data_IF_404982734222
#
_entry.id   IF_404982734222
#
_cell.length_a   1.000
_cell.length_b   1.000
_cell.length_c   1.000
_cell.angle_alpha   90.00
_cell.angle_beta   90.00
_cell.angle_gamma   90.00
#
_symmetry.space_group_name_H-M   'P 1'
#
loop_
_entity.id
_entity.type
_entity.pdbx_description
1 polymer ?
#
# COMPACT_ATOMS: atom_id res chain seq x y z
N UNK A 1 -70.36 9.31 3.93
CA UNK A 1 -69.53 9.59 4.01
C UNK A 1 -68.56 8.18 4.51
N UNK A 2 -67.36 7.31 4.14
CA UNK A 2 -66.61 6.67 4.39
C UNK A 2 -65.45 6.65 4.91
N UNK A 3 -65.92 6.30 6.45
CA UNK A 3 -64.80 6.63 7.50
C UNK A 3 -63.42 5.86 6.65
N UNK A 4 -62.09 6.85 6.76
CA UNK A 4 -61.25 6.15 6.45
C UNK A 4 -60.66 5.37 7.47
N UNK A 5 -60.07 4.38 7.64
CA UNK A 5 -59.71 3.53 8.43
C UNK A 5 -57.75 3.55 8.27
N UNK A 6 -57.45 4.78 9.28
CA UNK A 6 -56.24 5.10 9.27
C UNK A 6 -55.41 3.74 9.27
N UNK A 7 -54.82 3.20 8.68
CA UNK A 7 -53.88 1.96 8.55
C UNK A 7 -52.54 2.19 9.01
N UNK A 8 -52.16 2.44 10.49
CA UNK A 8 -51.01 3.47 11.13
C UNK A 8 -50.04 2.07 10.87
N UNK A 9 -49.76 2.34 9.69
CA UNK A 9 -48.48 1.50 9.01
C UNK A 9 -46.95 1.77 9.50
N UNK A 10 -46.91 1.24 11.12
CA UNK A 10 -45.71 1.26 11.72
C UNK A 10 -44.25 1.19 10.96
N UNK A 11 -43.42 1.97 10.53
CA UNK A 11 -42.38 1.13 9.72
C UNK A 11 -41.77 0.11 10.19
N UNK A 12 -41.31 -0.95 9.76
CA UNK A 12 -40.64 -2.03 10.05
C UNK A 12 -39.38 -1.82 10.51
N UNK A 13 -39.38 -2.33 11.66
CA UNK A 13 -38.21 -1.91 12.45
C UNK A 13 -36.88 -2.88 11.96
N UNK A 14 -35.98 -2.63 11.51
CA UNK A 14 -34.99 -3.99 11.11
C UNK A 14 -33.97 -3.84 12.37
N UNK A 15 -33.36 -5.47 12.88
CA UNK A 15 -32.22 -5.47 13.87
C UNK A 15 -31.52 -5.48 12.85
N UNK A 16 -30.05 -5.25 13.53
CA UNK A 16 -28.56 -5.77 13.15
C UNK A 16 -28.54 -7.27 13.54
N UNK A 17 -27.39 -7.75 12.66
CA UNK A 17 -27.00 -9.38 13.14
C UNK A 17 -26.61 -9.34 14.83
N UNK A 18 -26.09 -8.99 15.06
CA UNK A 18 -25.17 -8.50 16.75
C UNK A 18 -26.71 -8.27 17.74
N UNK A 19 -28.08 -7.37 17.44
CA UNK A 19 -28.78 -7.83 18.18
C UNK A 19 -29.70 -8.96 18.04
N UNK A 20 -29.74 -9.55 16.81
CA UNK A 20 -30.36 -11.15 16.80
C UNK A 20 -29.49 -12.03 17.45
N UNK A 21 -28.45 -11.78 17.55
CA UNK A 21 -27.36 -12.58 18.58
C UNK A 21 -28.21 -12.50 20.11
N UNK A 22 -27.73 -11.14 20.41
CA UNK A 22 -28.38 -10.54 21.69
C UNK A 22 -29.92 -11.23 22.08
N UNK A 23 -30.65 -11.02 21.36
CA UNK A 23 -31.93 -11.29 21.13
C UNK A 23 -31.94 -13.30 21.44
N UNK A 24 -31.37 -13.62 20.77
CA UNK A 24 -31.22 -15.13 21.12
C UNK A 24 -30.50 -15.45 22.59
N UNK A 25 -29.36 -15.03 22.78
CA UNK A 25 -28.93 -15.24 24.01
C UNK A 25 -29.59 -14.96 25.33
N UNK A 26 -30.62 -13.84 25.41
CA UNK A 26 -31.37 -13.04 26.15
C UNK A 26 -32.32 -14.02 26.33
N UNK A 27 -33.34 -15.10 25.50
CA UNK A 27 -34.15 -15.83 25.07
C UNK A 27 -33.35 -17.09 25.74
N UNK A 28 -32.34 -17.83 25.36
CA UNK A 28 -31.71 -18.97 26.40
C UNK A 28 -31.35 -18.91 27.83
N UNK A 29 -30.48 -17.51 28.06
CA UNK A 29 -29.81 -17.19 29.26
C UNK A 29 -31.13 -16.96 30.60
N UNK A 30 -32.31 -15.90 29.88
CA UNK A 30 -33.16 -15.31 30.78
C UNK A 30 -34.83 -15.71 30.21
N UNK A 31 -34.77 -16.53 29.66
CA UNK A 31 -36.27 -17.36 29.43
C UNK A 31 -37.48 -16.15 28.92
N UNK A 32 -36.79 -15.49 28.23
CA UNK A 32 -37.83 -13.93 27.95
C UNK A 32 -39.03 -14.66 27.42
N UNK A 33 -40.52 -14.51 27.41
CA UNK A 33 -41.73 -14.32 26.54
C UNK A 33 -41.37 -13.65 25.33
N UNK A 34 -41.67 -14.15 24.51
CA UNK A 34 -41.77 -13.80 23.00
C UNK A 34 -42.43 -12.43 22.97
N UNK A 35 -43.34 -11.98 23.40
CA UNK A 35 -44.26 -11.23 24.05
C UNK A 35 -42.92 -9.59 24.76
N UNK A 36 -42.58 -10.28 25.58
CA UNK A 36 -41.21 -9.29 26.17
C UNK A 36 -40.44 -8.78 25.41
N UNK A 37 -39.34 -9.73 25.10
CA UNK A 37 -38.23 -9.35 23.78
C UNK A 37 -39.41 -8.35 22.56
N UNK A 38 -40.38 -9.13 22.14
CA UNK A 38 -41.04 -7.80 20.86
C UNK A 38 -41.33 -6.38 21.45
N UNK A 39 -41.57 -6.22 23.10
CA UNK A 39 -41.56 -5.24 23.46
C UNK A 39 -40.17 -4.48 24.03
N UNK A 40 -38.94 -4.75 24.08
CA UNK A 40 -37.89 -4.54 24.45
C UNK A 40 -37.17 -4.08 22.93
N UNK A 41 -37.34 -4.61 21.77
CA UNK A 41 -36.57 -4.32 21.03
C UNK A 41 -37.26 -3.68 20.27
N UNK A 42 -38.55 -3.35 20.50
CA UNK A 42 -39.58 -2.80 19.20
C UNK A 42 -40.10 -3.25 18.17
N UNK A 43 -40.37 -4.48 17.87
CA UNK A 43 -40.50 -5.53 16.71
C UNK A 43 -41.36 -5.84 17.09
N UNK A 44 -42.42 -6.82 16.14
CA UNK A 44 -43.23 -7.53 15.93
C UNK A 44 -43.03 -9.22 16.62
N UNK A 45 -43.81 -9.67 17.61
CA UNK A 45 -43.85 -10.86 17.97
C UNK A 45 -43.59 -11.86 16.93
N UNK A 46 -44.09 -11.87 15.43
CA UNK A 46 -43.90 -12.92 14.82
C UNK A 46 -42.17 -12.46 14.13
N UNK A 47 -41.94 -11.52 14.07
CA UNK A 47 -40.26 -11.30 13.98
C UNK A 47 -39.53 -11.79 15.07
N UNK A 48 -39.52 -12.23 16.39
CA UNK A 48 -39.43 -12.63 17.69
C UNK A 48 -39.21 -14.25 17.19
N UNK A 49 -40.38 -14.77 16.87
CA UNK A 49 -40.33 -16.39 16.08
C UNK A 49 -39.47 -16.25 15.30
N UNK A 50 -39.51 -15.84 14.36
CA UNK A 50 -39.02 -15.82 12.71
C UNK A 50 -37.19 -15.63 13.53
N UNK A 51 -37.23 -15.13 14.33
CA UNK A 51 -35.39 -14.93 14.87
C UNK A 51 -35.00 -16.20 15.53
N UNK A 52 -36.08 -16.86 16.26
CA UNK A 52 -35.68 -17.88 17.46
C UNK A 52 -35.44 -19.11 16.84
N UNK A 53 -36.30 -19.04 15.63
CA UNK A 53 -36.26 -20.17 14.32
C UNK A 53 -34.91 -20.57 13.96
N UNK A 54 -34.10 -19.54 14.04
CA UNK A 54 -32.26 -19.28 13.44
C UNK A 54 -31.35 -19.57 14.57
N UNK A 55 -32.43 -19.22 15.61
CA UNK A 55 -31.40 -18.97 17.01
C UNK A 55 -30.09 -19.52 16.56
N UNK A 56 -29.74 -21.12 16.41
CA UNK A 56 -28.61 -21.93 16.43
C UNK A 56 -27.35 -20.54 15.36
N UNK A 57 -27.81 -20.28 14.58
CA UNK A 57 -27.43 -19.72 13.35
C UNK A 57 -26.76 -17.99 14.34
N UNK A 58 -27.87 -17.45 14.28
CA UNK A 58 -27.46 -15.89 14.96
C UNK A 58 -26.67 -16.34 16.36
N UNK A 59 -26.53 -17.39 17.56
CA UNK A 59 -25.59 -17.44 18.30
C UNK A 59 -23.71 -18.18 17.42
N UNK A 60 -24.14 -18.61 16.45
CA UNK A 60 -22.35 -18.73 15.98
C UNK A 60 -22.20 -17.51 15.38
N UNK A 61 -22.91 -15.95 15.09
CA UNK A 61 -22.10 -15.30 14.68
C UNK A 61 -20.87 -14.56 15.61
N UNK A 62 -20.02 -14.00 14.71
CA UNK A 62 -18.93 -13.32 15.71
C UNK A 62 -19.40 -11.76 15.33
N UNK A 63 -19.23 -11.30 17.11
CA UNK A 63 -19.78 -9.60 17.19
C UNK A 63 -18.63 -8.89 17.38
N UNK A 64 -17.29 -9.57 16.89
CA UNK A 64 -16.14 -8.94 17.03
C UNK A 64 -15.79 -8.36 15.72
N UNK A 65 -16.41 -8.85 14.47
CA UNK A 65 -16.73 -8.56 13.21
C UNK A 65 -17.50 -7.68 12.82
N UNK A 66 -16.68 -6.27 12.14
CA UNK A 66 -17.88 -5.03 11.48
C UNK A 66 -19.25 -5.66 11.18
N UNK A 67 -18.89 -6.35 10.07
CA UNK A 67 -20.37 -7.34 9.70
C UNK A 67 -21.56 -7.44 10.71
N UNK A 68 -21.26 -7.78 12.18
CA UNK A 68 -22.27 -8.10 13.24
C UNK A 68 -23.37 -7.08 13.21
N UNK A 69 -22.76 -5.60 12.68
CA UNK A 69 -23.70 -4.69 12.69
C UNK A 69 -24.63 -4.31 11.57
N UNK A 70 -24.68 -5.00 10.68
CA UNK A 70 -25.24 -5.30 9.20
C UNK A 70 -26.69 -5.42 9.45
N UNK A 71 -27.51 -4.76 8.83
CA UNK A 71 -29.31 -5.20 8.93
C UNK A 71 -29.48 -6.81 8.31
N UNK A 72 -28.74 -7.18 7.47
CA UNK A 72 -28.52 -8.38 7.03
C UNK A 72 -27.14 -8.88 6.52
N UNK A 73 -27.01 -9.99 6.57
CA UNK A 73 -26.23 -11.44 6.21
C UNK A 73 -25.89 -10.62 4.20
N UNK A 74 -25.33 -10.14 3.90
CA UNK A 74 -24.79 -10.01 2.67
C UNK A 74 -23.53 -10.97 2.26
N UNK A 75 -23.99 -12.54 1.94
CA UNK A 75 -23.19 -13.90 1.55
C UNK A 75 -23.32 -13.28 0.25
N UNK A 76 -21.74 -13.62 0.05
CA UNK A 76 -20.94 -13.98 -1.61
C UNK A 76 -22.41 -14.85 -2.13
N UNK A 77 -22.33 -14.45 -3.41
CA UNK A 77 -22.99 -15.84 -4.64
C UNK A 77 -21.33 -16.54 -5.14
N UNK A 78 -20.24 -15.88 -4.35
CA UNK A 78 -19.23 -16.95 -4.82
C UNK A 78 -17.96 -17.46 -3.82
N UNK A 79 -18.71 -17.80 -2.61
CA UNK A 79 -17.76 -17.94 -1.70
C UNK A 79 -16.05 -18.91 -1.42
N UNK A 80 -16.19 -19.96 -2.13
CA UNK A 80 -15.03 -19.99 -2.70
C UNK A 80 -14.18 -19.23 -3.36
N UNK A 81 -14.94 -18.52 -4.47
CA UNK A 81 -13.55 -17.33 -5.19
C UNK A 81 -13.15 -16.18 -4.13
N UNK A 82 -13.87 -15.82 -2.73
CA UNK A 82 -13.76 -15.04 -2.37
C UNK A 82 -12.87 -15.18 -1.04
N UNK A 83 -13.07 -16.49 -0.57
CA UNK A 83 -11.86 -17.27 0.10
C UNK A 83 -10.65 -17.24 -0.38
N UNK A 84 -10.35 -17.61 -1.77
CA UNK A 84 -8.93 -17.58 -2.53
C UNK A 84 -8.74 -16.07 -2.09
N UNK A 85 -9.36 -15.39 -3.04
CA UNK A 85 -9.18 -13.74 -2.89
C UNK A 85 -8.95 -13.23 -1.78
N UNK A 86 -9.52 -13.49 -0.37
CA UNK A 86 -9.08 -13.07 0.76
C UNK A 86 -7.52 -13.52 1.18
N UNK A 87 -7.11 -14.74 0.82
CA UNK A 87 -5.89 -15.26 1.40
C UNK A 87 -4.95 -14.60 0.62
N UNK A 88 -5.21 -14.35 -0.86
CA UNK A 88 -4.34 -13.72 -1.91
C UNK A 88 -4.38 -12.11 -1.67
N UNK A 89 -5.14 -11.49 -1.06
CA UNK A 89 -4.93 -10.14 -0.58
C UNK A 89 -4.18 -9.56 0.73
N UNK A 90 -4.20 -10.89 1.10
CA UNK A 90 -3.72 -10.52 2.85
C UNK A 90 -2.27 -10.93 2.76
N UNK A 91 -1.97 -11.93 1.57
CA UNK A 91 -0.29 -12.31 1.54
C UNK A 91 0.23 -10.58 0.73
N UNK A 92 -0.53 -10.24 0.36
CA UNK A 92 -0.16 -8.86 -0.58
C UNK A 92 0.19 -7.55 0.09
N UNK A 93 -0.75 -7.80 1.09
CA UNK A 93 -0.64 -6.85 2.39
C UNK A 93 0.29 -6.68 3.77
N UNK A 94 0.87 -8.32 4.07
CA UNK A 94 2.06 -8.46 4.88
C UNK A 94 3.13 -8.36 3.89
N UNK A 95 3.15 -8.33 2.31
CA UNK A 95 4.18 -7.49 2.06
C UNK A 95 4.66 -6.46 1.58
N UNK A 96 3.95 -5.65 2.40
CA UNK A 96 3.53 -4.47 2.35
C UNK A 96 3.22 -3.63 0.32
N UNK A 97 2.83 -4.54 -0.34
CA UNK A 97 2.53 -4.01 -1.59
C UNK A 97 0.98 -3.43 -2.24
N UNK A 98 1.26 -2.33 -2.92
CA UNK A 98 0.42 -1.50 -3.30
C UNK A 98 -0.34 -1.97 -4.21
N UNK A 99 -2.22 -2.53 -3.20
CA UNK A 99 -3.11 -3.21 -4.67
C UNK A 99 -4.14 -2.25 -4.36
N UNK A 100 -4.72 -1.98 -5.82
CA UNK A 100 -5.90 -1.38 -5.82
C UNK A 100 -6.83 -2.26 -6.34
N UNK A 101 -7.94 -1.22 -6.40
CA UNK A 101 -9.43 -2.08 -6.68
C UNK A 101 -9.44 -2.63 -8.26
N UNK A 102 -8.62 -2.18 -9.38
CA UNK A 102 -9.12 -2.69 -10.53
C UNK A 102 -7.65 -4.29 -10.23
N UNK A 103 -6.68 -3.66 -9.63
CA UNK A 103 -5.57 -4.84 -9.89
C UNK A 103 -6.63 -6.30 -8.70
N UNK A 104 -7.35 -6.38 -7.66
CA UNK A 104 -8.36 -7.10 -7.18
C UNK A 104 -9.32 -7.84 -7.83
N UNK A 105 -10.04 -6.32 -9.13
CA UNK A 105 -10.88 -7.07 -10.44
C UNK A 105 -10.33 -8.01 -11.39
N UNK A 106 -8.77 -8.03 -11.84
CA UNK A 106 -8.13 -8.65 -12.09
C UNK A 106 -8.00 -10.07 -11.74
N UNK A 107 -7.06 -9.82 -11.01
CA UNK A 107 -7.25 -11.12 -10.21
C UNK A 107 -8.12 -11.55 -10.04
N UNK A 108 -9.32 -11.29 -9.26
CA UNK A 108 -10.83 -12.12 -9.15
C UNK A 108 -11.23 -12.71 -10.49
N UNK A 109 -11.01 -12.18 -11.39
CA UNK A 109 -11.39 -12.88 -12.93
C UNK A 109 -10.79 -13.81 -13.17
N UNK A 110 -8.93 -13.80 -12.83
CA UNK A 110 -8.08 -14.71 -13.42
C UNK A 110 -8.34 -16.21 -11.94
N UNK A 111 -8.52 -16.16 -11.24
CA UNK A 111 -9.03 -17.35 -9.92
C UNK A 111 -10.52 -17.24 -10.43
N UNK A 112 -11.56 -16.43 -10.51
CA UNK A 112 -12.78 -17.21 -11.34
C UNK A 112 -12.90 -18.51 -12.17
N UNK A 113 -11.52 -17.74 -13.21
CA UNK A 113 -11.50 -19.08 -14.18
C UNK A 113 -10.62 -20.13 -13.69
N UNK A 114 -9.95 -20.02 -12.85
CA UNK A 114 -9.03 -21.38 -12.16
C UNK A 114 -9.69 -22.19 -11.55
N UNK A 115 -10.80 -21.35 -10.93
CA UNK A 115 -12.13 -22.15 -9.91
C UNK A 115 -12.92 -22.79 -11.10
N UNK A 116 -13.11 -22.81 -12.59
CA UNK A 116 -14.16 -23.17 -13.60
C UNK A 116 -15.59 -22.72 -13.27
N UNK A 117 -15.22 -21.14 -12.84
CA UNK A 117 -16.43 -19.97 -12.61
C UNK A 117 -17.07 -19.86 -13.86
N UNK A 118 -17.36 -20.06 -14.75
CA UNK A 118 -17.91 -18.91 -16.08
C UNK A 118 -18.87 -17.71 -15.82
N UNK A 119 -19.22 -17.76 -14.90
CA UNK A 119 -20.54 -16.44 -14.97
C UNK A 119 -19.99 -14.81 -13.88
N UNK A 120 -19.40 -15.25 -13.54
CA UNK A 120 -18.26 -14.28 -12.84
C UNK A 120 -18.14 -13.13 -13.50
N UNK A 121 -18.51 -12.07 -12.79
CA UNK A 121 -17.83 -10.72 -13.34
C UNK A 121 -17.78 -9.98 -12.21
N UNK A 122 -16.43 -9.67 -12.48
CA UNK A 122 -15.82 -8.63 -10.87
C UNK A 122 -16.02 -6.78 -11.31
N UNK A 123 -17.11 -7.06 -10.96
CA UNK A 123 -17.96 -5.42 -11.44
C UNK A 123 -17.62 -4.79 -9.98
N UNK A 124 -17.70 -3.10 -10.15
CA UNK A 124 -17.53 -2.26 -8.82
C UNK A 124 -18.17 -2.19 -7.77
N UNK A 125 -19.76 -3.19 -8.14
CA UNK A 125 -20.16 -3.84 -6.78
C UNK A 125 -20.13 -4.93 -5.82
N UNK A 126 -19.15 -6.14 -6.71
CA UNK A 126 -18.90 -7.07 -6.47
C UNK A 126 -17.77 -7.15 -5.37
N UNK A 127 -16.83 -5.71 -6.31
CA UNK A 127 -15.48 -5.37 -5.16
C UNK A 127 -15.97 -4.60 -4.29
N UNK A 128 -16.72 -3.48 -3.92
CA UNK A 128 -17.43 -2.73 -2.77
C UNK A 128 -17.83 -3.68 -1.48
N UNK A 129 -18.39 -5.06 -1.99
CA UNK A 129 -18.72 -5.74 -1.05
C UNK A 129 -18.02 -6.82 -0.40
N UNK A 130 -17.01 -7.19 -1.56
CA UNK A 130 -16.01 -7.78 -1.05
C UNK A 130 -15.04 -7.19 -0.11
N UNK A 131 -14.80 -5.96 -0.62
CA UNK A 131 -13.96 -5.08 0.28
C UNK A 131 -14.55 -4.73 1.95
N UNK A 132 -15.78 -4.78 1.70
CA UNK A 132 -16.84 -4.86 3.20
C UNK A 132 -16.65 -5.52 4.07
N UNK A 133 -16.81 -7.01 3.04
CA UNK A 133 -17.42 -8.48 3.58
C UNK A 133 -15.30 -8.66 4.31
N UNK A 134 -14.72 -8.28 3.78
CA UNK A 134 -13.48 -8.14 4.31
C UNK A 134 -12.53 -7.59 4.85
N UNK A 135 -13.23 -6.29 5.40
CA UNK A 135 -12.83 -5.52 6.06
C UNK A 135 -11.54 -4.21 5.54
N UNK A 136 -11.91 -4.60 4.13
CA UNK A 136 -10.62 -3.74 3.40
C UNK A 136 -11.04 -2.05 3.24
N UNK A 137 -10.23 -1.27 3.68
CA UNK A 137 -10.13 0.03 3.28
C UNK A 137 -9.37 0.38 2.48
N UNK A 138 -9.55 1.51 1.76
CA UNK A 138 -8.42 2.53 1.01
C UNK A 138 -7.96 3.74 1.96
N UNK A 139 -6.90 3.43 2.30
CA UNK A 139 -6.00 4.70 3.12
C UNK A 139 -4.61 5.27 1.94
N UNK A 140 -4.92 6.42 2.34
CA UNK A 140 -3.58 7.62 1.39
C UNK A 140 -1.76 6.83 2.34
N UNK A 141 -1.06 6.15 1.58
CA UNK A 141 -0.17 6.09 1.84
C UNK A 141 0.92 7.33 1.76
N UNK A 142 1.21 7.60 3.52
CA UNK A 142 1.79 8.82 3.58
C UNK A 142 3.79 8.12 3.72
N UNK A 143 4.42 9.23 2.30
CA UNK A 143 5.63 8.65 2.10
C UNK A 143 6.73 8.51 3.58
N UNK A 144 6.47 9.51 4.16
CA UNK A 144 7.30 10.10 5.31
C UNK A 144 6.91 8.63 6.79
N UNK A 145 5.57 8.20 6.84
CA UNK A 145 5.49 7.64 7.95
C UNK A 145 6.18 6.33 7.98
N UNK A 146 6.71 5.79 6.77
CA UNK A 146 7.18 4.48 6.63
C UNK A 146 9.05 4.98 8.04
N UNK A 147 9.33 6.21 7.55
CA UNK A 147 10.86 6.10 8.33
C UNK A 147 10.54 6.39 10.15
N UNK A 148 9.19 6.62 9.89
CA UNK A 148 8.97 7.01 12.01
C UNK A 148 9.03 5.88 12.99
N UNK A 149 10.06 6.06 13.93
CA UNK A 149 10.35 5.27 14.89
C UNK A 149 9.10 5.51 15.41
N UNK A 150 7.86 4.62 15.00
CA UNK A 150 6.90 4.72 15.53
C UNK A 150 6.57 4.28 17.26
N UNK A 151 7.60 3.36 17.98
CA UNK A 151 7.87 2.82 19.00
C UNK A 151 8.62 3.86 19.66
N UNK A 152 9.33 4.25 20.06
CA UNK A 152 9.76 5.64 20.55
C UNK A 152 9.16 7.10 20.67
N UNK A 153 8.00 6.83 19.32
CA UNK A 153 7.90 8.60 19.28
C UNK A 153 6.69 9.08 20.56
N UNK A 154 6.12 7.59 21.96
CA UNK A 154 5.77 7.90 22.49
C UNK A 154 6.58 8.71 23.68
N UNK A 155 8.09 8.19 23.85
CA UNK A 155 8.66 8.68 24.49
C UNK A 155 9.53 9.68 24.03
N UNK A 156 9.42 10.64 22.78
CA UNK A 156 9.88 11.61 22.07
C UNK A 156 9.08 12.76 22.60
N UNK A 157 8.03 12.47 22.09
CA UNK A 157 6.90 13.24 22.75
C UNK A 157 6.75 13.53 24.22
N UNK A 158 7.10 12.82 25.27
CA UNK A 158 6.98 13.03 26.65
C UNK A 158 8.20 13.98 26.31
N UNK A 159 9.36 13.67 26.14
CA UNK A 159 10.67 14.58 26.18
C UNK A 159 10.41 16.11 25.77
N UNK A 160 9.53 15.92 24.68
CA UNK A 160 9.32 17.45 24.42
C UNK A 160 8.55 17.70 24.86
N UNK A 161 7.66 17.39 25.76
CA UNK A 161 6.41 18.33 26.75
C UNK A 161 7.33 18.79 27.61
N UNK A 162 8.10 17.70 28.08
CA UNK A 162 9.16 18.46 29.19
C UNK A 162 9.91 19.70 29.33
N UNK A 163 10.23 19.81 27.85
CA UNK A 163 11.15 20.86 27.39
C UNK A 163 10.17 22.22 26.99
N UNK A 164 9.25 21.78 26.90
CA UNK A 164 8.14 22.69 26.02
C UNK A 164 7.53 23.45 27.37
N UNK A 165 7.25 22.51 28.91
CA UNK A 165 6.75 23.47 29.95
C UNK A 165 7.60 24.67 30.66
N UNK A 166 8.85 24.73 29.95
CA UNK A 166 9.30 25.77 30.57
C UNK A 166 9.07 27.03 29.82
N UNK A 167 8.66 27.11 28.77
CA UNK A 167 7.78 27.96 27.75
C UNK A 167 6.33 28.60 27.88
N UNK A 168 5.84 29.66 27.78
CA UNK A 168 4.42 30.05 27.53
C UNK A 168 4.42 29.64 26.12
N UNK A 169 2.39 28.98 26.13
CA UNK A 169 2.39 28.72 24.48
C UNK A 169 2.67 30.12 23.05
N UNK A 170 2.90 31.27 23.49
CA UNK A 170 3.46 32.21 22.87
C UNK A 170 4.26 32.34 22.53
N UNK A 171 5.48 32.04 23.14
CA UNK A 171 6.77 31.72 22.90
C UNK A 171 7.29 30.49 22.61
N UNK A 172 6.12 29.47 22.37
CA UNK A 172 6.43 28.42 21.35
C UNK A 172 6.02 28.42 20.23
N UNK A 173 7.39 28.21 19.23
CA UNK A 173 6.86 28.59 17.07
C UNK A 173 7.23 27.35 16.96
N UNK A 174 5.98 26.79 15.93
CA UNK A 174 6.47 26.47 15.19
C UNK A 174 6.61 26.25 13.59
N UNK A 175 7.15 26.22 12.84
CA UNK A 175 7.32 26.36 11.29
C UNK A 175 6.87 25.07 10.41
N UNK A 176 6.87 25.31 9.23
CA UNK A 176 6.53 23.85 8.43
C UNK A 176 6.74 24.55 6.75
N UNK A 177 7.40 24.28 6.16
CA UNK A 177 7.58 24.25 4.48
C UNK A 177 6.33 23.33 3.39
N UNK A 178 5.75 24.08 2.79
CA UNK A 178 4.79 23.50 2.02
C UNK A 178 5.50 24.24 0.69
N UNK A 179 4.84 23.42 -0.32
CA UNK A 179 4.98 23.41 -1.98
C UNK A 179 3.67 24.00 -2.22
N UNK A 180 3.63 25.24 -3.26
CA UNK A 180 2.95 25.99 -3.21
C UNK A 180 3.00 25.91 -4.56
N UNK A 181 1.85 25.38 -5.65
CA UNK A 181 1.80 25.00 -7.11
C UNK A 181 0.85 26.52 -7.28
N UNK A 182 1.65 27.35 -7.75
CA UNK A 182 0.60 28.29 -8.41
C UNK A 182 -0.13 28.28 -9.71
N UNK A 183 0.60 27.21 -10.65
CA UNK A 183 0.41 27.25 -12.15
C UNK A 183 -0.49 25.71 -11.76
N UNK A 184 -0.77 24.99 -10.95
CA UNK A 184 -1.14 23.56 -10.84
C UNK A 184 -2.92 23.77 -11.35
N UNK A 185 -2.67 23.09 -12.75
CA UNK A 185 -4.15 22.77 -13.54
C UNK A 185 -4.57 21.38 -12.59
N UNK A 186 -6.20 21.61 -12.73
CA UNK A 186 -6.87 20.30 -12.40
C UNK A 186 -6.50 18.75 -13.27
N UNK A 187 -6.35 17.96 -12.38
CA UNK A 187 -5.66 16.45 -13.20
C UNK A 187 -6.70 15.79 -13.68
N UNK A 188 -8.27 16.27 -14.18
CA UNK A 188 -9.46 16.02 -14.40
C UNK A 188 -9.71 16.99 -15.47
N UNK A 189 -10.23 16.59 -16.62
CA UNK A 189 -11.27 17.23 -17.41
C UNK A 189 -12.47 16.83 -17.55
N UNK A 190 -13.67 17.26 -17.88
CA UNK A 190 -14.25 16.68 -18.37
C UNK A 190 -14.86 16.77 -20.34
N UNK A 191 -14.94 15.91 -20.88
CA UNK A 191 -14.97 15.93 -22.08
C UNK A 191 -15.48 14.87 -22.85
N UNK A 192 -16.14 15.12 -24.27
CA UNK A 192 -16.58 14.16 -25.24
C UNK A 192 -16.14 13.06 -25.36
N UNK A 193 -14.68 13.16 -25.20
CA UNK A 193 -14.12 12.22 -26.05
C UNK A 193 -12.65 12.03 -25.35
N UNK A 194 -12.24 11.13 -25.22
CA UNK A 194 -10.40 11.05 -24.51
C UNK A 194 -9.68 12.01 -25.24
N UNK A 195 -9.10 12.96 -24.10
CA UNK A 195 -8.50 14.17 -24.66
C UNK A 195 -7.16 14.12 -24.16
N UNK A 196 -5.73 14.08 -25.01
CA UNK A 196 -4.64 14.03 -25.10
C UNK A 196 -4.31 14.60 -23.62
N UNK A 197 -3.60 14.49 -22.88
CA UNK A 197 -3.00 15.02 -21.60
C UNK A 197 -1.84 15.76 -22.26
N UNK A 198 -1.72 17.24 -21.22
CA UNK A 198 -0.67 17.96 -21.65
C UNK A 198 0.35 17.54 -20.50
N UNK A 199 1.45 17.75 -20.86
CA UNK A 199 2.83 17.78 -19.39
C UNK A 199 2.27 18.96 -18.72
N UNK A 200 2.31 18.58 -17.37
CA UNK A 200 1.67 19.64 -16.50
C UNK A 200 2.31 20.78 -16.29
N UNK A 201 2.28 22.02 -15.69
CA UNK A 201 3.30 22.82 -15.37
C UNK A 201 3.56 21.97 -13.59
N UNK A 202 4.62 22.07 -13.52
CA UNK A 202 5.11 21.15 -11.99
C UNK A 202 6.06 22.76 -11.46
N UNK A 203 5.35 23.92 -11.88
CA UNK A 203 6.24 25.31 -11.44
C UNK A 203 5.48 25.24 -9.57
N UNK A 204 6.48 25.09 -9.08
CA UNK A 204 6.20 25.15 -7.09
C UNK A 204 7.13 26.01 -6.84
N UNK A 205 6.85 27.30 -5.87
CA UNK A 205 7.33 27.72 -4.71
C UNK A 205 7.20 26.61 -3.64
N UNK A 206 8.14 26.60 -3.04
CA UNK A 206 8.42 26.24 -1.32
C UNK A 206 8.33 28.00 -0.61
N UNK A 207 6.55 27.37 0.59
CA UNK A 207 6.69 28.39 1.02
C UNK A 207 6.96 28.14 3.17
N UNK A 208 7.54 28.63 4.14
CA UNK A 208 7.98 28.37 5.29
C UNK A 208 6.59 28.75 5.87
N UNK A 209 6.16 28.47 6.64
CA UNK A 209 4.40 29.12 7.22
C UNK A 209 5.13 28.99 8.79
N UNK A 210 4.79 29.79 9.61
CA UNK A 210 5.53 30.18 10.86
C UNK A 210 3.86 30.74 11.97
N UNK A 211 3.85 30.05 13.07
CA UNK A 211 3.34 30.20 13.88
C UNK A 211 3.20 30.22 15.11
N UNK A 212 2.65 30.64 16.23
CA UNK A 212 2.89 30.36 17.63
C UNK A 212 1.89 29.59 18.46
N UNK A 213 2.19 28.63 18.98
CA UNK A 213 1.15 27.84 19.85
C UNK A 213 -0.06 28.12 20.29
N UNK A 214 -0.19 29.69 20.61
CA UNK A 214 -1.42 29.95 21.07
C UNK A 214 -2.48 30.52 20.04
N UNK A 215 -1.44 30.80 18.36
CA UNK A 215 -1.83 30.81 17.31
C UNK A 215 -2.66 32.01 17.15
N UNK A 216 -2.36 33.25 17.79
CA UNK A 216 -2.18 34.82 18.09
C UNK A 216 -1.40 35.48 17.11
N UNK A 217 -0.47 34.80 17.20
CA UNK A 217 0.82 35.35 15.81
C UNK A 217 1.14 34.61 15.29
N UNK A 218 1.50 34.92 13.79
CA UNK A 218 2.26 34.49 12.39
C UNK A 218 2.99 35.27 12.18
N UNK A 219 4.14 34.99 11.57
CA UNK A 219 5.03 35.76 10.83
C UNK A 219 4.47 35.62 9.67
N UNK A 220 5.24 36.73 8.44
CA UNK A 220 4.67 36.68 7.16
C UNK A 220 5.32 35.35 6.51
N UNK A 221 5.00 34.83 5.65
CA UNK A 221 5.20 34.08 4.72
C UNK A 221 6.84 33.97 4.28
N UNK A 222 7.44 33.28 4.35
CA UNK A 222 8.62 33.04 4.02
C UNK A 222 9.13 32.44 2.71
N UNK A 223 9.41 33.02 1.75
CA UNK A 223 9.20 32.41 0.49
C UNK A 223 11.21 31.50 0.24
N UNK A 224 11.27 30.00 0.06
CA UNK A 224 12.32 29.40 0.20
C UNK A 224 12.88 29.09 -0.95
N UNK A 225 14.14 29.39 -1.52
CA UNK A 225 14.74 28.82 -2.71
C UNK A 225 15.74 28.70 -2.92
N UNK A 226 16.05 27.70 -3.67
CA UNK A 226 17.68 26.99 -3.73
C UNK A 226 18.09 28.63 -4.90
N UNK A 227 17.40 29.00 -5.64
CA UNK A 227 18.00 30.07 -6.14
C UNK A 227 17.48 31.75 -6.09
N UNK A 228 18.32 32.16 -6.34
CA UNK A 228 17.93 34.06 -5.75
C UNK A 228 16.38 34.34 -6.70
N UNK A 229 16.78 34.24 -7.40
CA UNK A 229 15.54 34.27 -8.78
C UNK A 229 14.92 33.14 -9.15
N UNK A 230 13.86 32.21 -8.54
CA UNK A 230 13.31 31.37 -8.85
C UNK A 230 13.10 30.85 -10.61
N UNK A 231 12.87 30.40 -11.59
CA UNK A 231 12.45 30.50 -12.68
C UNK A 231 10.82 30.55 -12.83
N UNK A 232 10.30 30.43 -11.69
CA UNK A 232 8.63 30.41 -11.72
C UNK A 232 8.35 32.15 -11.00
N UNK A 233 9.69 32.89 -10.63
CA UNK A 233 9.20 34.05 -10.25
C UNK A 233 10.06 35.32 -11.57
N UNK A 234 10.46 34.46 -12.53
CA UNK A 234 10.92 35.06 -13.31
C UNK A 234 10.35 36.16 -14.03
N UNK A 235 10.72 37.75 -13.81
CA UNK A 235 10.33 38.56 -14.61
C UNK A 235 9.07 39.21 -13.87
N UNK A 236 9.27 38.79 -12.45
CA UNK A 236 8.02 39.38 -11.07
C UNK A 236 8.94 40.26 -10.79
N UNK A 237 8.75 41.40 -10.36
CA UNK A 237 9.26 42.25 -9.04
C UNK A 237 9.14 41.56 -7.41
N UNK A 238 9.77 41.39 -7.43
CA UNK A 238 10.27 40.95 -5.84
C UNK A 238 9.67 41.55 -4.68
N UNK A 239 9.54 42.88 -4.85
CA UNK A 239 9.30 44.07 -4.15
C UNK A 239 7.66 44.09 -4.16
N UNK A 240 6.71 43.70 -5.36
CA UNK A 240 5.55 43.75 -5.41
C UNK A 240 4.93 42.55 -4.84
N UNK A 241 5.88 42.03 -3.81
CA UNK A 241 5.51 40.37 -3.71
C UNK A 241 5.12 41.11 -1.81
N UNK A 242 3.73 40.81 -0.95
CA UNK A 242 3.56 41.00 0.29
C UNK A 242 4.24 40.13 1.63
N UNK A 243 5.74 39.59 1.10
CA UNK A 243 6.55 38.68 1.47
C UNK A 243 7.83 38.93 1.81
N UNK A 244 8.59 38.32 2.54
CA UNK A 244 9.86 38.03 2.98
C UNK A 244 10.76 36.86 2.13
N UNK A 245 12.04 37.53 1.31
CA UNK A 245 12.33 37.25 0.32
C UNK A 245 13.86 35.82 1.18
N UNK A 246 13.89 35.16 1.17
CA UNK A 246 15.13 34.64 2.01
C UNK A 246 15.65 33.69 0.80
N UNK A 247 16.93 33.54 0.75
CA UNK A 247 18.13 33.34 -0.16
C UNK A 247 18.26 32.00 1.31
N UNK A 248 17.21 31.09 1.75
CA UNK A 248 17.46 31.05 2.91
C UNK A 248 18.37 30.98 3.72
N UNK A 249 18.40 32.24 4.04
CA UNK A 249 20.27 32.85 5.18
C UNK A 249 19.38 33.13 6.69
N UNK A 250 19.78 32.37 7.56
CA UNK A 250 19.29 32.08 9.01
C UNK A 250 19.23 33.97 9.79
N UNK A 251 20.29 34.34 9.11
CA UNK A 251 20.96 36.27 9.39
C UNK A 251 20.95 37.19 8.22
N UNK A 252 20.83 38.17 8.59
CA UNK A 252 21.13 39.83 7.88
C UNK A 252 21.82 40.02 6.72
N UNK A 253 21.24 40.13 5.52
CA UNK A 253 21.41 40.60 3.90
C UNK A 253 23.20 42.02 4.02
N UNK A 254 23.83 41.44 3.11
CA UNK A 254 24.65 42.42 2.36
C UNK A 254 24.98 41.82 0.94
N UNK A 255 24.68 42.44 0.16
CA UNK A 255 24.73 42.99 -1.37
C UNK A 255 25.75 42.16 -1.57
N UNK A 256 25.49 41.28 -2.89
CA UNK A 256 25.81 41.07 -3.54
C UNK A 256 25.44 40.46 -5.31
N UNK A 257 25.88 40.99 -6.72
CA UNK A 257 25.40 41.36 -7.48
C UNK A 257 24.79 40.50 -8.62
N UNK A 258 24.35 40.51 -9.70
CA UNK A 258 23.51 39.77 -10.26
C UNK A 258 24.85 39.57 -11.48
N UNK A 259 24.37 38.03 -11.75
CA UNK A 259 25.00 36.97 -12.54
C UNK A 259 24.08 35.97 -13.25
N UNK A 260 24.06 36.48 -14.60
CA UNK A 260 23.11 36.20 -15.74
C UNK A 260 23.38 34.57 -15.87
N UNK A 261 22.48 33.10 -15.34
CA UNK A 261 22.67 32.08 -15.54
C UNK A 261 22.53 31.73 -16.87
N UNK A 262 23.21 31.40 -17.76
CA UNK A 262 23.90 30.63 -19.20
C UNK A 262 23.16 29.03 -18.81
N UNK A 263 22.03 29.12 -19.54
CA UNK A 263 21.19 27.68 -19.41
C UNK A 263 22.05 26.70 -20.96
N UNK A 264 22.96 25.77 -20.56
CA UNK A 264 23.14 24.77 -20.49
C UNK A 264 23.43 23.13 -20.47
N UNK A 265 21.94 22.96 -20.20
CA UNK A 265 21.65 21.97 -19.25
C UNK A 265 22.66 20.61 -20.50
N UNK A 266 23.65 19.84 -20.62
CA UNK A 266 24.24 19.05 -20.73
C UNK A 266 25.41 18.34 -19.65
N UNK A 267 25.03 17.55 -18.84
CA UNK A 267 25.90 17.21 -17.77
C UNK A 267 25.72 15.94 -17.45
N UNK A 268 26.24 14.49 -18.24
CA UNK A 268 26.85 13.33 -17.58
C UNK A 268 26.37 12.99 -16.62
N UNK A 269 25.81 11.83 -16.83
CA UNK A 269 24.83 10.81 -15.46
C UNK A 269 26.09 9.93 -15.22
N UNK A 270 27.36 10.22 -15.95
CA UNK A 270 28.16 9.19 -15.57
C UNK A 270 29.44 9.13 -13.94
N UNK A 271 29.33 10.64 -13.60
CA UNK A 271 30.55 11.13 -12.88
C UNK A 271 30.15 11.01 -11.32
N UNK A 272 29.16 10.55 -11.07
CA UNK A 272 28.48 10.67 -9.84
C UNK A 272 28.95 9.43 -8.66
N UNK A 273 28.52 8.50 -9.68
CA UNK A 273 29.16 7.24 -9.35
C UNK A 273 30.80 6.97 -8.74
N UNK A 274 31.24 7.22 -9.33
CA UNK A 274 33.38 7.70 -9.57
C UNK A 274 33.47 8.36 -7.96
N UNK A 275 32.72 9.36 -7.98
CA UNK A 275 32.81 10.53 -6.75
C UNK A 275 32.73 10.14 -5.14
N UNK A 276 31.27 9.35 -5.42
CA UNK A 276 30.35 8.49 -4.01
C UNK A 276 31.84 7.44 -3.81
N UNK A 277 32.39 6.68 -5.06
CA UNK A 277 33.31 5.59 -4.49
C UNK A 277 34.50 5.98 -4.09
N UNK A 278 35.10 6.96 -4.76
CA UNK A 278 36.24 7.53 -3.63
C UNK A 278 36.08 8.65 -2.35
N UNK A 279 34.53 8.32 -1.67
CA UNK A 279 34.21 9.17 -0.74
C UNK A 279 34.36 8.18 0.22
N UNK A 280 33.66 6.98 -0.03
CA UNK A 280 33.50 6.09 0.78
C UNK A 280 34.76 5.00 1.10
N UNK A 281 35.93 5.13 0.31
CA UNK A 281 36.95 4.78 0.62
C UNK A 281 38.12 5.57 1.22
N UNK A 282 37.84 6.93 1.51
CA UNK A 282 38.15 7.73 2.36
C UNK A 282 37.55 8.00 3.65
N UNK A 283 36.78 7.05 4.43
CA UNK A 283 36.01 7.31 5.44
C UNK A 283 36.61 5.92 6.31
N UNK A 284 37.69 4.88 5.78
CA UNK A 284 38.61 4.01 6.81
C UNK A 284 37.81 3.50 7.45
N UNK A 285 36.26 2.82 6.88
CA UNK A 285 35.96 1.07 7.51
C UNK A 285 36.90 -0.04 6.92
N UNK A 286 36.81 -0.89 7.59
CA UNK A 286 37.41 -2.38 7.73
C UNK A 286 37.15 -3.07 6.93
N UNK A 287 35.91 -2.94 6.01
CA UNK A 287 35.37 -3.43 5.16
C UNK A 287 33.84 -2.96 4.35
N UNK A 288 34.24 -1.62 3.57
CA UNK A 288 32.83 -0.76 2.85
C UNK A 288 32.04 -1.70 2.12
N UNK A 289 31.08 -1.12 1.88
CA UNK A 289 30.34 -1.49 0.80
C UNK A 289 30.19 -0.92 -0.27
N UNK A 290 30.90 -1.59 -1.17
CA UNK A 290 30.46 -0.64 -2.45
C UNK A 290 29.89 0.19 -3.16
N UNK A 291 29.40 1.17 -3.26
CA UNK A 291 28.40 2.29 -3.79
C UNK A 291 27.33 1.49 -4.59
N UNK A 292 27.81 0.67 -5.65
CA UNK A 292 27.03 -0.51 -6.39
C UNK A 292 25.85 -1.46 -5.51
N UNK A 293 26.57 -1.50 -4.70
CA UNK A 293 25.90 -2.80 -3.56
C UNK A 293 25.30 -1.93 -2.64
N UNK A 294 25.12 -0.50 -2.52
CA UNK A 294 23.97 0.44 -1.93
C UNK A 294 23.22 1.17 -2.16
N UNK A 295 23.50 1.10 -3.96
CA UNK A 295 22.69 1.62 -4.53
C UNK A 295 21.54 0.41 -4.62
N UNK A 296 21.86 -0.81 -4.79
CA UNK A 296 20.97 -1.98 -5.63
C UNK A 296 20.96 -2.66 -3.19
N UNK A 297 20.93 -2.14 -2.65
CA UNK A 297 20.82 -2.69 -1.32
C UNK A 297 18.83 -3.61 -1.20
N UNK A 298 17.77 -2.46 -1.78
CA UNK A 298 16.50 -2.73 -1.80
C UNK A 298 16.59 -3.87 -2.80
N UNK A 299 16.93 -4.28 -3.72
CA UNK A 299 16.82 -5.48 -4.34
C UNK A 299 17.29 -6.62 -3.52
N UNK A 300 17.81 -6.81 -2.96
CA UNK A 300 18.34 -8.08 -1.49
C UNK A 300 17.25 -8.15 -0.96
N UNK A 301 16.00 -7.68 -0.82
CA UNK A 301 15.04 -8.22 0.27
C UNK A 301 14.72 -9.52 -0.94
N UNK A 302 14.48 -10.72 -0.09
CA UNK A 302 14.36 -11.94 -0.93
C UNK A 302 12.95 -12.41 -0.30
N UNK A 303 12.17 -11.85 -1.08
CA UNK A 303 10.41 -12.28 -1.22
C UNK A 303 10.41 -13.82 -0.09
N UNK A 304 9.62 -14.00 0.88
CA UNK A 304 9.28 -15.09 0.56
C UNK A 304 8.70 -16.18 -0.10
N UNK A 305 8.62 -17.49 -0.44
CA UNK A 305 8.29 -17.87 -1.34
C UNK A 305 6.83 -17.41 -1.52
N UNK A 306 6.29 -17.27 -2.95
CA UNK A 306 5.12 -16.87 -3.24
C UNK A 306 4.43 -18.49 -3.30
N UNK A 307 3.25 -18.38 -2.64
CA UNK A 307 2.14 -19.60 -2.90
C UNK A 307 1.44 -19.08 -4.26
N UNK A 308 1.51 -19.73 -5.65
CA UNK A 308 0.90 -19.23 -6.40
C UNK A 308 -0.50 -19.35 -6.75
N UNK A 309 -1.20 -18.88 -7.16
CA UNK A 309 -3.04 -18.59 -7.47
C UNK A 309 -3.45 -20.43 -7.38
N UNK A 310 -2.47 -20.84 -8.27
CA UNK A 310 -3.12 -22.52 -8.17
C UNK A 310 -2.64 -23.29 -7.01
N UNK A 311 -1.64 -23.55 -6.07
CA UNK A 311 -1.64 -23.64 -4.90
C UNK A 311 -2.49 -23.14 -4.11
N UNK A 312 -3.21 -22.14 -4.03
CA UNK A 312 -4.22 -21.56 -3.42
C UNK A 312 -5.52 -21.87 -3.71
N UNK A 313 -5.77 -22.35 -5.07
CA UNK A 313 -7.00 -22.86 -5.39
C UNK A 313 -6.72 -24.53 -5.00
N UNK A 314 -5.54 -24.73 -5.14
CA UNK A 314 -5.58 -26.04 -4.94
C UNK A 314 -5.54 -26.64 -3.00
N UNK A 315 -5.20 -26.23 -2.39
CA UNK A 315 -5.75 -26.24 -0.90
C UNK A 315 -6.95 -26.03 -0.82
N UNK A 316 -7.70 -24.73 -1.31
CA UNK A 316 -9.36 -24.70 -0.95
C UNK A 316 -10.08 -25.67 -1.72
N UNK A 317 -9.43 -26.21 -2.65
CA UNK A 317 -9.69 -27.39 -3.43
C UNK A 317 -9.84 -28.74 -2.83
N UNK A 318 -8.99 -28.68 -1.78
CA UNK A 318 -8.88 -30.09 -0.92
C UNK A 318 -8.77 -31.59 -1.47
N UNK A 319 -7.63 -31.64 -3.49
CA UNK A 319 -7.69 -32.70 -3.50
C UNK A 319 -5.84 -32.82 -3.18
N UNK A 320 -5.97 -33.71 -2.86
CA UNK A 320 -4.46 -34.68 -3.00
C UNK A 320 -5.39 -35.53 -4.24
N UNK A 321 -3.88 -35.57 -5.14
CA UNK A 321 -3.76 -36.50 -5.99
C UNK A 321 -4.43 -36.70 -7.79
N UNK A 322 -3.96 -36.25 -8.44
CA UNK A 322 -3.81 -37.46 -9.92
C UNK A 322 -2.63 -37.20 -10.41
N UNK A 323 -2.82 -38.43 -10.75
CA UNK A 323 -0.73 -38.41 -11.69
C UNK A 323 -1.30 -38.31 -13.27
N UNK A 324 -0.27 -37.61 -13.78
CA UNK A 324 0.35 -37.12 -14.98
C UNK A 324 1.08 -38.46 -15.62
N UNK A 325 0.47 -38.63 -16.81
CA UNK A 325 1.39 -39.78 -17.78
C UNK A 325 2.62 -38.65 -18.63
N UNK A 326 3.41 -39.48 -18.63
CA UNK A 326 4.37 -38.92 -18.80
C UNK A 326 4.88 -39.13 -20.90
N UNK A 327 4.92 -37.88 -21.68
CA UNK A 327 4.86 -37.48 -22.81
C UNK A 327 6.54 -36.82 -23.15
N UNK A 328 7.26 -37.73 -23.61
CA UNK A 328 8.55 -37.32 -23.26
C UNK A 328 8.75 -36.08 -24.78
N UNK A 329 8.74 -35.00 -24.22
CA UNK A 329 9.74 -33.78 -25.00
C UNK A 329 10.91 -33.64 -24.23
N UNK A 330 11.75 -32.84 -24.98
CA UNK A 330 12.98 -32.69 -24.50
C UNK A 330 13.12 -31.62 -23.62
N UNK A 331 13.61 -31.79 -22.33
CA UNK A 331 12.88 -30.72 -21.30
C UNK A 331 14.32 -29.41 -21.52
N UNK A 332 14.07 -28.75 -22.07
CA UNK A 332 14.89 -27.45 -21.81
C UNK A 332 15.21 -26.98 -20.31
N UNK A 333 16.46 -27.79 -19.49
CA UNK A 333 16.88 -27.46 -17.96
C UNK A 333 16.42 -26.10 -17.90
N UNK A 334 15.21 -25.64 -17.04
CA UNK A 334 15.05 -24.31 -16.87
C UNK A 334 16.57 -24.08 -15.51
N UNK A 335 16.26 -22.48 -15.31
CA UNK A 335 17.29 -21.67 -14.66
C UNK A 335 17.43 -22.11 -13.46
N UNK A 336 16.30 -22.09 -13.06
CA UNK A 336 16.21 -22.99 -11.39
C UNK A 336 16.34 -24.16 -10.91
N UNK A 337 16.51 -24.88 -12.03
CA UNK A 337 16.76 -26.62 -11.92
C UNK A 337 18.45 -26.48 -11.98
N UNK A 338 18.94 -26.13 -13.27
CA UNK A 338 20.51 -25.73 -13.30
C UNK A 338 21.21 -24.75 -11.67
N UNK A 339 20.88 -24.08 -11.47
CA UNK A 339 20.71 -23.07 -10.20
C UNK A 339 21.33 -24.69 -9.06
N UNK A 340 20.06 -25.28 -8.43
CA UNK A 340 19.94 -26.24 -7.92
C UNK A 340 20.74 -26.94 -7.93
N UNK A 341 21.18 -27.75 -9.26
CA UNK A 341 22.24 -28.67 -9.13
C UNK A 341 23.75 -28.00 -9.00
N UNK A 342 23.98 -26.96 -9.37
CA UNK A 342 25.32 -26.52 -9.28
C UNK A 342 25.45 -26.20 -7.67
N UNK A 343 24.44 -25.47 -6.21
CA UNK A 343 24.47 -25.84 -5.83
C UNK A 343 24.61 -27.06 -5.17
N UNK A 344 23.94 -28.11 -5.11
CA UNK A 344 24.10 -29.13 -4.73
C UNK A 344 25.37 -29.77 -4.98
N UNK A 345 26.00 -29.90 -5.77
CA UNK A 345 27.06 -30.08 -6.33
C UNK A 345 28.71 -29.57 -5.33
N UNK A 346 28.17 -27.96 -4.78
CA UNK A 346 28.73 -27.40 -3.90
C UNK A 346 28.43 -27.93 -2.63
N UNK A 347 27.73 -27.87 -2.01
CA UNK A 347 27.26 -28.38 -0.96
C UNK A 347 28.11 -30.13 -1.14
N UNK A 348 27.31 -30.85 -1.86
CA UNK A 348 28.61 -32.19 -1.50
C UNK A 348 29.93 -31.93 -1.58
N UNK A 349 30.60 -31.09 -2.09
CA UNK A 349 32.18 -31.03 -2.55
C UNK A 349 32.78 -30.27 -0.74
N UNK A 350 31.73 -29.75 -0.43
CA UNK A 350 31.84 -29.23 1.12
C UNK A 350 31.59 -30.16 1.99
N UNK A 351 30.47 -30.60 1.97
CA UNK A 351 30.33 -32.25 3.04
C UNK A 351 31.49 -33.46 2.80
N UNK A 352 31.67 -33.47 1.50
CA UNK A 352 32.89 -34.66 1.70
C UNK A 352 34.23 -34.25 1.92
N UNK A 353 34.87 -32.84 2.00
CA UNK A 353 35.86 -32.53 1.85
C UNK A 353 37.17 -32.99 1.08
N UNK A 354 36.59 -33.03 -0.40
CA UNK A 354 36.87 -32.98 -1.52
C UNK A 354 38.45 -32.22 -1.68
N UNK A 355 39.37 -32.34 -1.53
CA UNK A 355 40.23 -31.37 -2.16
C UNK A 355 40.44 -30.80 -3.39
N UNK A 356 39.41 -30.47 -3.56
CA UNK A 356 39.12 -29.62 -4.95
C UNK A 356 39.91 -28.28 -4.95
N UNK A 357 40.98 -27.62 -5.98
CA UNK A 357 41.50 -26.24 -5.96
C UNK A 357 40.77 -25.51 -5.84
N UNK A 358 41.44 -24.36 -5.00
CA UNK A 358 40.89 -23.11 -4.61
C UNK A 358 40.09 -22.82 -6.27
N UNK A 359 41.07 -22.70 -7.25
CA UNK A 359 40.45 -22.41 -8.54
C UNK A 359 39.25 -23.07 -8.93
N UNK A 360 38.78 -24.30 -8.87
CA UNK A 360 37.79 -24.91 -9.12
C UNK A 360 36.66 -24.22 -8.92
N UNK A 361 36.80 -23.83 -7.33
CA UNK A 361 35.59 -23.73 -6.51
C UNK A 361 35.56 -22.85 -6.98
N UNK A 362 36.34 -21.55 -7.43
CA UNK A 362 35.90 -20.35 -7.37
C UNK A 362 35.49 -19.72 -8.97
N UNK A 363 35.58 -21.42 -10.01
CA UNK A 363 34.95 -21.35 -11.06
C UNK A 363 33.28 -21.87 -11.03
N UNK A 364 32.91 -22.53 -10.09
CA UNK A 364 31.75 -23.12 -9.12
C UNK A 364 30.93 -21.70 -9.25
N UNK A 365 31.77 -20.82 -8.19
CA UNK A 365 31.20 -20.23 -7.57
C UNK A 365 30.80 -18.93 -8.76
N UNK A 366 31.84 -18.78 -9.65
CA UNK A 366 31.21 -18.06 -10.86
C UNK A 366 30.31 -18.47 -11.57
N UNK A 367 30.01 -19.70 -12.25
CA UNK A 367 29.22 -19.84 -13.00
C UNK A 367 27.52 -19.89 -12.11
N UNK A 368 27.60 -20.26 -11.00
CA UNK A 368 26.52 -20.40 -10.02
C UNK A 368 26.25 -18.64 -10.43
N UNK A 369 26.79 -17.83 -10.27
CA UNK A 369 27.03 -16.09 -10.27
C UNK A 369 26.09 -16.26 -11.73
N UNK A 370 26.76 -16.45 -12.79
CA UNK A 370 26.63 -16.35 -13.83
C UNK A 370 25.25 -16.55 -13.91
N UNK A 371 24.43 -17.69 -13.98
CA UNK A 371 23.06 -18.75 -14.22
C UNK A 371 22.35 -17.67 -13.36
N UNK A 372 22.68 -17.52 -12.28
CA UNK A 372 21.68 -16.47 -11.39
C UNK A 372 21.47 -15.43 -11.85
N UNK A 373 22.58 -14.14 -12.61
CA UNK A 373 21.90 -13.28 -13.20
C UNK A 373 21.32 -13.36 -14.60
N UNK A 374 21.16 -14.55 -15.12
CA UNK A 374 20.48 -15.03 -16.71
C UNK A 374 19.52 -15.49 -16.01
N UNK A 375 19.12 -16.18 -14.98
CA UNK A 375 17.71 -15.97 -14.71
C UNK A 375 16.95 -14.86 -13.93
N UNK A 376 17.88 -13.75 -13.27
CA UNK A 376 17.04 -12.29 -13.34
C UNK A 376 16.62 -11.50 -14.56
N UNK A 377 18.10 -11.98 -15.22
CA UNK A 377 17.53 -11.28 -16.77
C UNK A 377 16.65 -11.72 -17.26
N UNK A 378 15.98 -13.03 -17.35
CA UNK A 378 14.97 -13.42 -18.07
C UNK A 378 14.11 -12.84 -17.39
N UNK A 379 13.88 -12.78 -15.51
CA UNK A 379 12.83 -12.23 -15.03
C UNK A 379 12.43 -10.46 -15.43
N UNK A 380 14.06 -9.56 -15.94
CA UNK A 380 13.58 -8.12 -16.27
C UNK A 380 12.75 -8.02 -17.27
N UNK A 381 12.05 -7.04 -16.57
CA UNK A 381 10.86 -6.36 -17.48
C UNK A 381 11.52 -5.27 -18.29
N UNK A 382 12.35 -5.42 -19.74
CA UNK A 382 13.09 -4.67 -20.22
C UNK A 382 12.57 -3.52 -20.94
N UNK A 383 11.09 -3.55 -21.02
CA UNK A 383 10.02 -2.05 -21.47
C UNK A 383 8.92 -2.56 -20.64
N UNK A 384 8.10 -1.02 -20.69
CA UNK A 384 7.23 -0.59 -19.94
C UNK A 384 6.20 -1.49 -20.26
N UNK A 385 6.05 -1.66 -21.93
CA UNK A 385 4.70 -2.19 -22.79
C UNK A 385 4.76 -3.62 -22.59
N UNK A 386 5.86 -4.30 -21.94
CA UNK A 386 5.41 -5.76 -22.48
C UNK A 386 4.11 -6.62 -20.91
N UNK A 387 4.21 -5.20 -20.26
CA UNK A 387 2.74 -5.75 -19.21
C UNK A 387 1.69 -5.71 -19.71
N UNK A 388 1.22 -5.92 -21.17
CA UNK A 388 0.04 -5.53 -22.04
C UNK A 388 -0.15 -6.41 -22.94
N UNK A 389 0.48 -6.86 -23.84
CA UNK A 389 0.95 -7.62 -24.44
C UNK A 389 0.85 -9.18 -24.42
N UNK A 390 0.45 -9.86 -23.80
CA UNK A 390 0.34 -11.43 -23.73
C UNK A 390 -0.93 -11.26 -25.28
N UNK A 391 -0.34 -11.46 -26.28
CA UNK A 391 -0.91 -12.02 -27.93
C UNK A 391 -0.73 -13.52 -27.78
N UNK A 392 -2.71 -14.16 -27.49
CA UNK A 392 -2.80 -15.64 -28.16
C UNK A 392 -2.29 -16.61 -27.28
#
# INVERSE_FOLDING_TARGET
MRENKDTNNKKKKSLTLAQKKELCEKQRDQKLSGVQLAAQYGISTSTVSDILKRSEHWLSIDTTLPNANNFREKSSVYPQLEEVMSIWVDQQISRNLTINGPIIQQKAVECANLLDITNFSASAEWLSNFKQRNNLHTYKKKGEAGSAPIDELPQMRAELREILQAYELKDIWNCDETALFWRLEPSKTIAHDPVLGKKRPKERVSILATCNASGDERLPLVFIHKYETPCALKGIEKRSLPVCWAKAGILPNNNMEDSECSDNSDYEEDNIGHELQSLIDELGFVDPLAVNDYINIDNRASAEEELSLQEIVDIVKGTNEREIEEEEEQDEISTIVALNSIENVIKYIQQKDLEIGNLEMKNLIKLKKRIFFDNINEKRQSKLNEYFDFNV
#
